data_IF_185073266121
#
_entry.id   IF_185073266121
#
_cell.length_a   1.000
_cell.length_b   1.000
_cell.length_c   1.000
_cell.angle_alpha   90.00
_cell.angle_beta   90.00
_cell.angle_gamma   90.00
#
_symmetry.space_group_name_H-M   'P 1'
#
loop_
_entity.id
_entity.type
_entity.pdbx_description
1 polymer ?
#
# COMPACT_ATOMS: atom_id res chain seq x y z
N UNK A 1 -0.87 0.06 10.51
CA UNK A 1 -2.28 -0.19 11.36
C UNK A 1 -3.23 -0.19 9.95
N UNK A 2 -3.90 -1.58 10.06
CA UNK A 2 -4.91 -1.52 8.70
C UNK A 2 -6.30 -1.05 9.43
N UNK A 3 -6.87 -0.17 8.56
CA UNK A 3 -8.10 0.36 9.30
C UNK A 3 -9.11 -0.36 10.29
N UNK A 4 -9.46 -1.94 9.67
CA UNK A 4 -10.44 -2.92 10.38
C UNK A 4 -10.07 -2.98 11.82
N UNK A 5 -8.67 -2.59 12.16
CA UNK A 5 -8.30 -3.43 13.34
C UNK A 5 -9.04 -2.07 14.55
N UNK A 6 -8.58 -0.79 13.72
CA UNK A 6 -9.36 0.77 14.38
C UNK A 6 -10.65 0.60 14.80
N UNK A 7 -11.61 -0.18 13.52
CA UNK A 7 -12.80 -0.55 14.30
C UNK A 7 -13.17 -1.79 14.92
N UNK A 8 -12.29 -2.54 14.88
CA UNK A 8 -12.37 -3.73 16.07
C UNK A 8 -13.00 -4.56 14.60
N UNK A 9 -12.85 -4.67 14.21
CA UNK A 9 -13.72 -5.62 13.17
C UNK A 9 -12.38 -7.29 13.04
N UNK A 10 -13.21 -8.19 12.39
CA UNK A 10 -12.39 -9.51 12.85
C UNK A 10 -11.04 -9.41 11.70
N UNK A 11 -9.67 -10.29 11.98
CA UNK A 11 -8.54 -10.15 11.53
C UNK A 11 -9.17 -10.87 9.86
N UNK A 12 -8.73 -10.65 9.27
CA UNK A 12 -8.87 -11.23 7.82
C UNK A 12 -6.86 -11.43 6.94
N UNK A 13 -7.25 -12.25 5.78
CA UNK A 13 -5.56 -12.34 5.06
C UNK A 13 -5.27 -10.84 4.61
N UNK A 14 -6.75 -10.28 4.16
CA UNK A 14 -6.50 -8.69 3.78
C UNK A 14 -6.17 -7.57 4.31
N UNK A 15 -6.00 -7.65 5.75
CA UNK A 15 -4.58 -6.91 7.12
C UNK A 15 -3.45 -7.18 6.51
N UNK A 16 -2.75 -8.64 6.11
CA UNK A 16 -1.62 -8.48 5.46
C UNK A 16 -1.48 -7.70 4.14
N UNK A 17 -2.59 -7.55 3.64
CA UNK A 17 -2.14 -6.64 2.09
C UNK A 17 -2.26 -5.41 2.31
N UNK A 18 -2.88 -4.72 2.98
CA UNK A 18 -3.02 -3.41 3.68
C UNK A 18 -1.15 -2.81 4.25
N UNK A 19 -0.93 -3.94 4.92
CA UNK A 19 0.65 -3.96 5.24
C UNK A 19 1.73 -3.84 4.38
N UNK A 20 1.72 -4.69 2.94
CA UNK A 20 2.18 -4.93 2.05
C UNK A 20 1.98 -4.04 1.06
N UNK A 21 1.18 -2.89 1.04
CA UNK A 21 0.40 -1.55 0.59
C UNK A 21 1.45 -0.78 0.97
N UNK A 22 1.72 -0.82 2.50
CA UNK A 22 1.98 0.04 3.20
C UNK A 22 3.54 0.13 2.96
N UNK A 23 4.12 -0.75 2.90
CA UNK A 23 5.89 -1.26 2.75
C UNK A 23 6.36 -1.07 1.57
N UNK A 24 5.17 -1.50 -0.31
CA UNK A 24 5.94 -0.90 -1.30
C UNK A 24 5.91 0.39 -1.41
N UNK A 25 4.69 1.50 -0.95
CA UNK A 25 4.85 2.47 -0.84
C UNK A 25 5.69 3.25 -0.01
N UNK A 26 6.62 2.77 1.16
CA UNK A 26 7.56 3.20 1.66
C UNK A 26 8.49 2.81 1.57
N UNK A 27 9.43 1.83 0.48
CA UNK A 27 10.22 1.46 -0.72
C UNK A 27 10.12 2.39 -1.55
N UNK A 28 9.22 3.00 -2.32
CA UNK A 28 9.31 4.06 -2.92
C UNK A 28 9.55 5.41 -2.70
N UNK A 29 9.31 5.73 -1.61
CA UNK A 29 8.83 6.89 -1.23
C UNK A 29 9.95 7.39 0.22
N UNK A 30 10.50 6.39 0.71
CA UNK A 30 11.16 6.31 2.35
C UNK A 30 10.74 6.97 3.24
N UNK A 31 9.40 7.16 2.83
CA UNK A 31 8.62 7.21 4.22
C UNK A 31 7.19 6.80 4.17
N UNK A 32 6.92 6.66 5.23
CA UNK A 32 5.70 5.60 6.10
C UNK A 32 4.40 6.36 4.98
N UNK A 33 3.19 5.91 4.54
CA UNK A 33 1.96 6.68 3.97
C UNK A 33 1.23 7.49 4.93
N UNK A 34 1.26 7.05 6.07
CA UNK A 34 0.24 7.81 6.94
C UNK A 34 0.89 8.55 8.22
N UNK A 35 2.47 7.92 8.59
CA UNK A 35 2.74 8.56 9.66
C UNK A 35 3.79 9.74 9.18
N UNK A 36 4.08 10.89 9.83
CA UNK A 36 4.39 11.91 9.50
C UNK A 36 4.92 12.56 11.56
N UNK A 37 5.99 12.99 11.20
CA UNK A 37 7.14 13.42 12.30
C UNK A 37 6.23 14.62 13.42
N UNK A 38 5.41 15.09 13.23
CA UNK A 38 4.07 16.16 14.21
C UNK A 38 2.98 15.50 14.45
N UNK A 39 2.88 14.70 13.83
CA UNK A 39 1.03 13.76 13.69
C UNK A 39 0.61 13.15 15.11
N UNK A 40 -0.17 13.89 15.60
CA UNK A 40 -1.03 12.81 17.20
C UNK A 40 -1.73 11.61 16.40
N UNK A 41 -1.63 10.65 17.37
CA UNK A 41 -2.17 9.43 17.50
C UNK A 41 -4.06 9.23 16.50
N UNK A 42 -4.48 10.03 17.18
CA UNK A 42 -5.75 9.97 16.66
C UNK A 42 -5.99 11.10 15.07
N UNK A 43 -4.88 11.66 15.14
CA UNK A 43 -4.69 12.74 13.35
C UNK A 43 -3.93 11.08 12.39
N UNK A 44 -3.59 9.90 12.96
CA UNK A 44 -2.68 8.98 12.10
C UNK A 44 -4.28 7.99 11.94
N UNK A 45 -4.83 8.04 13.28
CA UNK A 45 -6.05 7.21 13.02
C UNK A 45 -7.29 7.22 12.13
N UNK A 46 -7.04 9.12 11.88
CA UNK A 46 -8.07 9.68 10.77
C UNK A 46 -7.49 9.34 9.49
N UNK A 47 -6.10 9.33 8.92
CA UNK A 47 -5.92 8.96 7.72
C UNK A 47 -5.78 7.57 7.64
N UNK A 48 -5.60 7.39 8.24
CA UNK A 48 -6.00 5.09 7.95
C UNK A 48 -7.31 4.99 7.99
N UNK A 49 -8.03 5.58 8.05
CA UNK A 49 -9.71 5.69 8.14
C UNK A 49 -9.90 5.93 6.77
N UNK A 50 -9.73 7.18 6.42
CA UNK A 50 -9.59 7.86 5.51
C UNK A 50 -8.52 7.28 4.09
N UNK A 51 -7.83 6.39 4.24
CA UNK A 51 -6.85 6.17 3.24
C UNK A 51 -6.42 7.26 2.35
N UNK A 52 -5.77 8.09 3.15
CA UNK A 52 -5.63 9.31 2.82
C UNK A 52 -3.83 9.44 2.72
N UNK A 53 -3.16 9.93 1.82
CA UNK A 53 -1.74 9.42 1.92
C UNK A 53 -1.06 10.39 0.58
N UNK A 54 0.11 10.71 0.48
CA UNK A 54 0.95 11.39 -0.70
C UNK A 54 0.63 11.04 -1.64
N UNK A 55 0.94 10.98 -2.95
CA UNK A 55 0.93 10.39 -4.14
C UNK A 55 2.01 10.10 -4.18
N UNK A 56 2.73 8.76 -5.14
CA UNK A 56 4.11 8.47 -5.13
C UNK A 56 4.84 9.60 -5.69
N UNK A 57 6.37 10.09 -5.25
CA UNK A 57 7.21 11.24 -6.30
C UNK A 57 7.02 10.87 -8.15
N UNK A 58 7.09 11.85 -8.58
CA UNK A 58 7.02 11.78 -10.16
C UNK A 58 7.52 10.99 -10.23
N UNK A 59 6.77 10.57 -11.92
CA UNK A 59 6.71 9.45 -12.99
C UNK A 59 8.08 8.99 -13.58
N UNK A 60 9.14 9.97 -13.11
CA UNK A 60 10.14 9.35 -13.72
C UNK A 60 10.71 8.26 -13.11
N UNK A 61 10.77 8.06 -12.11
CA UNK A 61 11.12 7.03 -11.15
C UNK A 61 10.04 5.86 -11.38
N UNK A 62 8.76 5.40 -11.67
CA UNK A 62 7.94 4.86 -10.94
C UNK A 62 7.19 4.00 -12.21
N UNK A 63 6.93 3.18 -12.60
CA UNK A 63 5.82 2.77 -13.68
C UNK A 63 4.03 2.97 -12.69
N UNK A 64 3.24 3.37 -13.76
CA UNK A 64 1.81 3.49 -13.61
C UNK A 64 1.41 2.08 -12.72
N UNK A 65 1.65 1.21 -13.33
CA UNK A 65 1.26 -0.31 -11.98
C UNK A 65 1.56 -0.13 -11.00
N UNK A 66 3.18 0.31 -10.81
CA UNK A 66 3.41 0.27 -9.42
C UNK A 66 2.55 1.21 -8.24
N UNK A 67 2.16 2.29 -8.78
CA UNK A 67 1.19 3.04 -7.88
C UNK A 67 -0.20 2.05 -7.93
N UNK A 68 -0.88 1.91 -9.22
CA UNK A 68 -2.20 1.30 -9.11
C UNK A 68 -2.06 0.22 -7.80
N UNK A 69 -0.96 -0.69 -8.11
CA UNK A 69 -0.55 -2.00 -7.05
C UNK A 69 -0.65 -1.47 -5.41
N UNK A 70 -0.23 -0.19 -5.34
CA UNK A 70 -0.45 0.55 -4.02
C UNK A 70 -1.47 1.26 -3.15
N UNK A 71 -2.37 1.28 -4.36
CA UNK A 71 -3.48 2.10 -4.43
C UNK A 71 -4.86 0.74 -4.19
N UNK A 72 -4.59 -0.49 -4.80
CA UNK A 72 -5.31 -1.30 -4.62
C UNK A 72 -4.96 -1.94 -3.69
N UNK A 73 -4.00 -1.94 -2.70
CA UNK A 73 -3.52 -2.53 -1.36
C UNK A 73 -4.06 -1.75 -0.34
N UNK A 74 -3.85 -0.39 -0.72
CA UNK A 74 -4.48 0.70 0.20
C UNK A 74 -6.19 1.03 0.55
N UNK A 75 -6.69 0.00 -0.07
CA UNK A 75 -8.24 0.35 0.19
C UNK A 75 -8.84 0.37 1.39
N UNK A 76 -9.88 1.43 1.61
CA UNK A 76 -9.96 1.78 3.22
C UNK A 76 -10.84 -0.01 3.74
N UNK A 77 -11.89 -0.58 2.43
CA UNK A 77 -12.78 -1.25 2.58
C UNK A 77 -12.27 -2.46 2.10
N UNK A 78 -11.72 -3.55 3.41
CA UNK A 78 -10.91 -4.56 2.76
C UNK A 78 -11.39 -6.13 1.58
N UNK A 79 -12.74 -6.06 1.88
CA UNK A 79 -13.40 -6.97 0.37
C UNK A 79 -12.20 -6.41 -0.78
N UNK A 80 -12.12 -5.15 -1.02
CA UNK A 80 -11.99 -4.11 -2.48
C UNK A 80 -10.30 -4.54 -2.50
N UNK A 81 -9.85 -5.30 -1.39
CA UNK A 81 -8.28 -5.28 -1.85
C UNK A 81 -8.24 -6.60 -2.24
N UNK A 82 -7.06 -6.79 -3.13
CA UNK A 82 -6.88 -8.03 -4.22
C UNK A 82 -6.18 -9.23 -2.94
N UNK A 83 -6.26 -10.03 -3.43
CA UNK A 83 -5.60 -11.14 -2.85
C UNK A 83 -4.40 -11.34 -3.30
N UNK A 84 -3.15 -11.79 -2.16
CA UNK A 84 -2.03 -12.18 -2.47
C UNK A 84 -2.03 -12.57 -3.80
N UNK A 85 -2.35 -13.53 -4.43
CA UNK A 85 -2.22 -14.35 -5.40
C UNK A 85 -2.63 -13.11 -6.78
N UNK A 86 -3.28 -11.91 -6.36
CA UNK A 86 -3.54 -11.39 -7.47
C UNK A 86 -2.35 -10.58 -7.59
N UNK A 87 -1.71 -9.65 -6.30
CA UNK A 87 -0.81 -9.22 -5.91
C UNK A 87 0.64 -9.56 -6.39
N UNK A 88 0.73 -10.69 -6.47
CA UNK A 88 1.61 -11.85 -7.35
C UNK A 88 1.98 -11.83 -8.40
N UNK A 89 1.08 -11.95 -9.09
CA UNK A 89 0.54 -11.79 -10.52
C UNK A 89 0.54 -10.89 -10.94
N UNK A 90 0.36 -9.45 -10.29
CA UNK A 90 0.72 -8.23 -10.74
C UNK A 90 1.96 -7.68 -10.92
N UNK A 91 2.76 -8.27 -9.47
CA UNK A 91 4.18 -7.87 -9.30
C UNK A 91 5.23 -8.43 -10.35
N UNK A 92 4.66 -9.93 -10.52
CA UNK A 92 5.70 -10.88 -11.54
C UNK A 92 5.18 -10.18 -13.19
N UNK A 93 3.99 -9.47 -13.40
CA UNK A 93 4.21 -8.85 -14.52
C UNK A 93 4.82 -7.79 -15.10
N UNK A 94 4.68 -7.15 -14.03
CA UNK A 94 5.65 -5.60 -13.56
C UNK A 94 6.99 -6.27 -13.81
N UNK A 95 7.90 -6.89 -13.02
CA UNK A 95 8.77 -7.38 -12.92
C UNK A 95 9.79 -7.90 -14.64
N UNK A 96 8.90 -8.95 -15.17
CA UNK A 96 8.99 -9.14 -16.39
C UNK A 96 8.96 -8.47 -17.36
N UNK A 97 8.64 -7.19 -17.12
CA UNK A 97 8.53 -6.22 -18.34
C UNK A 97 10.05 -4.87 -18.34
N UNK A 98 10.30 -5.17 -16.48
CA UNK A 98 11.28 -4.15 -16.24
C UNK A 98 12.61 -4.83 -16.66
N UNK A 99 12.49 -6.60 -17.89
CA UNK A 99 13.41 -6.58 -17.58
C UNK A 99 14.68 -7.54 -16.54
N UNK A 100 15.03 -8.83 -16.74
CA UNK A 100 16.02 -9.45 -16.21
C UNK A 100 17.68 -8.55 -16.28
N UNK A 101 17.28 -7.44 -15.28
CA UNK A 101 18.37 -6.63 -14.58
C UNK A 101 18.75 -7.40 -12.80
N UNK A 102 18.87 -8.77 -12.91
CA UNK A 102 19.00 -9.12 -11.75
C UNK A 102 19.49 -10.52 -12.02
N UNK A 103 21.30 -10.44 -11.91
CA UNK A 103 22.53 -11.45 -12.15
C UNK A 103 22.34 -12.60 -10.81
#
# INVERSE_FOLDING_TARGET
MAPEHILEEMYTTKSDIWSLGCILYEMATLRSPFFGEKENISSLMQKIRDAEYPPLPDRCCYTDQLELLVQLCLQPVYKERPSAVDVHRMATKMAGQLGRWWW
#
